data_IF_569797642206
#
_entry.id   IF_569797642206
#
_cell.length_a   1.000
_cell.length_b   1.000
_cell.length_c   1.000
_cell.angle_alpha   90.00
_cell.angle_beta   90.00
_cell.angle_gamma   90.00
#
_symmetry.space_group_name_H-M   'P 1'
#
loop_
_entity.id
_entity.type
_entity.pdbx_description
1 polymer ?
#
# COMPACT_ATOMS: atom_id res chain seq x y z
N UNK A 1 67.12 23.29 -8.71
CA UNK A 1 66.88 23.54 -9.91
C UNK A 1 65.87 22.93 -10.64
N UNK A 2 64.68 23.23 -10.92
CA UNK A 2 63.32 22.45 -11.64
C UNK A 2 62.21 22.03 -10.92
N UNK A 3 61.70 22.49 -10.64
CA UNK A 3 59.69 22.14 -10.36
C UNK A 3 58.77 21.53 -10.72
N UNK A 4 58.40 20.49 -11.01
CA UNK A 4 57.47 20.10 -11.53
C UNK A 4 56.08 20.01 -11.18
N UNK A 5 54.72 20.89 -11.15
CA UNK A 5 53.80 20.93 -10.72
C UNK A 5 53.03 20.16 -11.91
N UNK A 6 52.51 19.13 -10.85
CA UNK A 6 51.27 17.61 -11.90
C UNK A 6 49.83 18.63 -11.09
N UNK A 7 49.67 18.91 -12.65
CA UNK A 7 48.31 19.67 -11.98
C UNK A 7 47.17 18.02 -12.36
N UNK A 8 46.56 17.77 -11.13
CA UNK A 8 45.52 16.72 -11.04
C UNK A 8 44.28 17.77 -11.57
N UNK A 9 43.95 17.17 -13.08
CA UNK A 9 42.50 17.27 -13.19
C UNK A 9 41.49 16.40 -13.10
N UNK A 10 40.50 16.90 -12.10
CA UNK A 10 39.25 16.79 -11.52
C UNK A 10 38.62 16.36 -12.65
N UNK A 11 38.14 15.20 -13.35
CA UNK A 11 36.99 14.76 -14.16
C UNK A 11 36.06 14.80 -12.99
N UNK A 12 34.94 15.98 -12.85
CA UNK A 12 33.18 15.49 -12.89
C UNK A 12 32.77 14.89 -13.60
N UNK A 13 32.67 13.84 -13.52
CA UNK A 13 32.06 13.05 -13.72
C UNK A 13 30.28 13.21 -13.14
N UNK A 14 29.27 13.76 -14.01
CA UNK A 14 27.99 14.15 -13.54
C UNK A 14 27.51 13.06 -14.08
N UNK A 15 26.76 12.35 -13.05
CA UNK A 15 25.40 11.31 -13.23
C UNK A 15 24.35 11.41 -13.93
N UNK A 16 24.41 11.46 -14.87
CA UNK A 16 23.25 11.02 -15.98
C UNK A 16 22.17 10.62 -15.26
N UNK A 17 21.57 11.27 -14.52
CA UNK A 17 20.34 11.02 -14.14
C UNK A 17 19.36 10.27 -15.11
N UNK A 18 19.55 9.04 -15.42
CA UNK A 18 18.66 8.12 -16.53
C UNK A 18 16.93 8.72 -15.29
N UNK A 19 16.51 9.33 -15.65
CA UNK A 19 14.97 9.27 -15.61
C UNK A 19 14.00 8.49 -15.82
N UNK A 20 13.71 7.76 -15.46
CA UNK A 20 13.11 5.87 -15.55
C UNK A 20 11.63 6.75 -15.80
N UNK A 21 10.89 6.85 -16.56
CA UNK A 21 9.63 6.44 -16.79
C UNK A 21 8.61 6.28 -15.46
N UNK A 22 8.13 6.81 -14.44
CA UNK A 22 7.31 6.36 -13.74
C UNK A 22 6.29 5.75 -14.63
N UNK A 23 5.73 4.63 -14.77
CA UNK A 23 4.62 4.02 -15.30
C UNK A 23 3.48 4.54 -14.84
N UNK A 24 2.76 5.95 -14.72
CA UNK A 24 1.78 6.32 -14.00
C UNK A 24 0.83 5.10 -13.75
N UNK A 25 0.70 4.46 -12.30
CA UNK A 25 0.27 3.65 -11.81
C UNK A 25 -1.31 4.13 -12.09
N UNK A 26 -1.34 3.66 -13.23
CA UNK A 26 -3.42 3.90 -13.20
C UNK A 26 -3.89 2.89 -11.85
N UNK A 27 -3.98 3.92 -10.68
CA UNK A 27 -4.70 3.64 -10.11
C UNK A 27 -6.02 3.58 -10.13
N UNK A 28 -6.97 2.50 -10.11
CA UNK A 28 -8.26 2.76 -10.55
C UNK A 28 -9.61 3.86 -9.70
N UNK A 29 -9.44 4.86 -9.95
CA UNK A 29 -9.49 6.20 -9.42
C UNK A 29 -10.85 6.43 -9.03
N UNK A 30 -11.38 6.45 -8.02
CA UNK A 30 -13.31 6.41 -8.24
C UNK A 30 -13.35 7.45 -8.58
N UNK A 31 -14.32 7.66 -9.41
CA UNK A 31 -14.70 9.04 -10.32
C UNK A 31 -15.34 9.86 -8.86
N UNK A 32 -15.07 11.08 -8.78
CA UNK A 32 -15.11 11.75 -8.13
C UNK A 32 -16.20 12.87 -8.51
N UNK A 33 -17.35 12.42 -7.36
CA UNK A 33 -18.69 12.95 -7.62
C UNK A 33 -19.34 13.58 -6.65
N UNK A 34 -18.37 14.36 -6.34
CA UNK A 34 -18.56 15.36 -5.51
C UNK A 34 -18.48 15.56 -3.87
N UNK A 35 -18.60 15.91 -2.88
CA UNK A 35 -17.74 15.99 -1.59
C UNK A 35 -18.63 15.96 -1.14
N UNK A 36 -20.12 15.51 -1.00
CA UNK A 36 -20.71 15.02 0.03
C UNK A 36 -21.07 14.09 1.04
N UNK A 37 -20.38 13.58 0.63
CA UNK A 37 -19.29 11.97 1.86
C UNK A 37 -18.40 12.57 2.49
N UNK A 38 -18.22 12.88 3.79
CA UNK A 38 -17.05 13.55 4.73
C UNK A 38 -16.85 12.54 5.14
N UNK A 39 -15.93 12.09 5.16
CA UNK A 39 -14.88 11.05 5.66
C UNK A 39 -12.93 11.03 5.49
N UNK A 40 -12.49 10.50 6.90
CA UNK A 40 -11.13 11.29 7.10
C UNK A 40 -10.62 9.56 7.76
N UNK A 41 -9.35 9.22 7.38
CA UNK A 41 -9.01 8.47 8.18
C UNK A 41 -7.83 8.89 9.59
N UNK A 42 -8.17 8.32 10.57
CA UNK A 42 -7.18 8.74 11.74
C UNK A 42 -6.36 9.08 11.93
N UNK A 43 -5.38 8.00 11.00
CA UNK A 43 -3.73 8.40 10.93
C UNK A 43 -3.41 8.46 9.28
N UNK A 44 -3.26 9.35 8.62
CA UNK A 44 -2.60 9.39 7.56
C UNK A 44 -1.23 9.09 7.17
N UNK A 45 -0.31 8.77 7.91
CA UNK A 45 0.72 8.19 8.07
C UNK A 45 1.13 7.20 8.86
N UNK A 46 1.28 5.90 8.09
CA UNK A 46 1.52 4.60 9.46
C UNK A 46 2.68 4.50 9.19
N UNK A 47 3.74 4.70 10.74
CA UNK A 47 4.73 4.48 10.55
C UNK A 47 5.35 3.06 10.80
N UNK A 48 6.11 2.12 10.28
CA UNK A 48 6.73 0.87 10.26
C UNK A 48 8.43 0.78 10.76
N UNK A 49 8.11 0.19 12.03
CA UNK A 49 9.64 0.16 12.99
C UNK A 49 10.34 -1.51 12.60
N UNK A 50 11.02 -2.21 12.78
CA UNK A 50 11.43 -2.97 12.95
C UNK A 50 11.12 -3.97 13.81
N UNK A 51 10.44 -3.93 14.58
CA UNK A 51 9.64 -4.59 15.33
C UNK A 51 8.24 -4.72 14.97
N UNK A 52 7.74 -4.25 13.79
CA UNK A 52 6.23 -3.94 13.38
C UNK A 52 5.36 -5.27 13.17
N UNK A 53 4.77 -5.52 13.82
CA UNK A 53 3.42 -6.73 13.90
C UNK A 53 2.11 -6.28 13.02
N UNK A 54 1.91 -5.38 12.54
CA UNK A 54 0.63 -4.84 11.96
C UNK A 54 0.39 -3.74 12.85
N UNK A 55 -0.76 -2.99 12.19
CA UNK A 55 -1.31 -1.89 12.44
C UNK A 55 -2.86 -2.00 12.32
N UNK A 56 -3.81 -1.03 12.81
CA UNK A 56 -4.63 -0.96 12.28
C UNK A 56 -4.91 0.84 11.78
N UNK A 57 -5.52 0.36 10.50
CA UNK A 57 -6.00 1.96 9.58
C UNK A 57 -7.61 2.06 10.37
N UNK A 58 -7.85 3.09 10.58
CA UNK A 58 -9.31 3.62 11.20
C UNK A 58 -9.90 4.39 10.22
N UNK A 59 -10.99 4.61 9.44
CA UNK A 59 -11.54 5.23 8.40
C UNK A 59 -12.78 5.49 9.08
N UNK A 60 -12.97 7.11 9.44
CA UNK A 60 -14.32 7.70 9.52
C UNK A 60 -15.29 8.17 8.67
N UNK A 61 -16.41 8.30 9.12
CA UNK A 61 -17.25 9.04 8.45
C UNK A 61 -18.64 9.41 8.48
N UNK A 62 -19.23 10.62 7.55
CA UNK A 62 -20.97 10.83 8.17
C UNK A 62 -21.29 10.53 7.53
N UNK A 63 -21.99 9.40 7.25
CA UNK A 63 -23.90 9.15 6.06
C UNK A 63 -24.22 10.19 5.84
N UNK A 64 -24.39 11.34 4.33
CA UNK A 64 -25.06 12.24 4.66
C UNK A 64 -26.96 12.18 4.85
N UNK A 65 -26.67 10.75 4.46
CA UNK A 65 -28.40 9.96 4.39
C UNK A 65 -28.79 9.83 5.84
N UNK A 66 -29.67 11.07 6.16
CA UNK A 66 -30.14 10.84 8.08
C UNK A 66 -31.36 9.92 8.20
N UNK A 67 -32.03 9.21 6.98
CA UNK A 67 -32.97 8.48 6.87
C UNK A 67 -32.18 7.20 7.03
N UNK A 68 -30.77 6.90 6.95
CA UNK A 68 -30.05 5.93 6.98
C UNK A 68 -30.50 4.49 5.73
N UNK A 69 -31.23 5.25 4.68
CA UNK A 69 -31.06 4.24 3.58
C UNK A 69 -30.12 4.26 2.64
N UNK A 70 -28.84 5.02 3.17
CA UNK A 70 -27.33 4.80 2.25
C UNK A 70 -26.46 3.98 2.99
N UNK A 71 -26.45 2.85 1.99
CA UNK A 71 -24.67 2.00 2.42
C UNK A 71 -23.70 2.58 1.89
N UNK A 72 -22.82 2.42 3.03
CA UNK A 72 -21.20 2.43 2.98
C UNK A 72 -20.45 1.69 2.76
N UNK A 73 -19.29 1.81 1.80
CA UNK A 73 -18.72 0.64 1.61
C UNK A 73 -17.21 1.16 1.30
N UNK A 74 -16.37 0.97 2.45
CA UNK A 74 -14.86 1.23 2.19
C UNK A 74 -13.89 0.33 1.76
N UNK A 75 -12.75 0.51 0.88
CA UNK A 75 -12.38 -0.09 0.61
C UNK A 75 -10.88 0.66 0.24
N UNK A 76 -9.70 -0.08 1.12
CA UNK A 76 -8.50 -0.19 1.00
C UNK A 76 -7.63 -0.61 0.32
N UNK A 77 -6.74 -0.07 -0.63
CA UNK A 77 -6.30 -0.63 -1.76
C UNK A 77 -4.61 -0.24 -1.39
N UNK A 78 -4.16 -1.39 -1.37
CA UNK A 78 -2.24 -1.05 -1.83
C UNK A 78 -1.99 -0.98 -2.98
N UNK A 79 -0.68 -0.65 -3.58
CA UNK A 79 -0.39 -0.33 -4.75
C UNK A 79 -0.42 -1.80 -5.45
N UNK A 80 -0.36 -1.17 -6.42
CA UNK A 80 -0.22 -2.68 -7.90
C UNK A 80 0.89 -3.00 -7.62
N UNK A 81 1.01 -4.77 -8.20
CA UNK A 81 2.21 -4.98 -8.13
C UNK A 81 1.82 -6.38 -8.81
N UNK A 82 2.97 -6.56 -9.83
CA UNK A 82 3.07 -7.66 -10.35
C UNK A 82 2.64 -9.20 -9.66
N UNK A 83 1.89 -9.77 -10.39
CA UNK A 83 1.39 -11.08 -9.69
C UNK A 83 1.81 -12.53 -10.60
N UNK A 84 2.08 -13.86 -10.25
CA UNK A 84 1.53 -14.70 -10.79
C UNK A 84 1.07 -15.58 -10.39
N UNK A 85 0.40 -16.27 -11.29
CA UNK A 85 -0.51 -17.87 -10.76
C UNK A 85 -0.09 -19.01 -11.73
N UNK A 86 0.24 -20.50 -11.09
CA UNK A 86 0.38 -21.26 -11.88
C UNK A 86 -0.65 -22.32 -11.77
N UNK A 87 -1.67 -22.73 -12.51
CA UNK A 87 -2.14 -24.11 -12.34
C UNK A 87 -1.31 -25.37 -12.06
N UNK A 88 -1.42 -26.42 -11.38
CA UNK A 88 -0.95 -27.88 -11.11
C UNK A 88 -1.48 -28.30 -11.72
N UNK A 89 -0.37 -29.76 -12.92
CA UNK A 89 -1.02 -30.34 -13.03
C UNK A 89 -0.75 -31.74 -12.91
N UNK A 90 -1.20 -32.86 -13.07
CA UNK A 90 -0.53 -34.21 -12.39
C UNK A 90 -0.05 -34.53 -14.14
N UNK A 91 0.98 -35.31 -14.12
CA UNK A 91 1.49 -35.89 -15.36
C UNK A 91 2.08 -37.43 -14.60
N UNK A 92 1.54 -38.22 -15.15
CA UNK A 92 2.09 -39.61 -14.19
C UNK A 92 1.52 -39.77 -12.29
N UNK A 93 2.03 -39.76 -12.20
CA UNK A 93 2.43 -39.63 -10.37
C UNK A 93 2.95 -38.31 -10.31
N UNK A 94 3.57 -37.05 -10.60
CA UNK A 94 3.78 -36.07 -10.14
C UNK A 94 3.00 -35.16 -10.86
N UNK A 95 3.34 -34.18 -9.54
CA UNK A 95 2.67 -32.18 -9.85
C UNK A 95 3.43 -31.35 -10.37
N UNK A 96 3.19 -31.27 -11.27
CA UNK A 96 4.19 -30.16 -12.62
C UNK A 96 3.31 -28.78 -12.44
N UNK A 97 4.11 -27.55 -12.10
CA UNK A 97 3.45 -26.43 -12.41
C UNK A 97 3.41 -26.37 -13.79
N UNK A 98 1.85 -25.49 -14.40
CA UNK A 98 1.74 -25.24 -15.86
C UNK A 98 2.53 -24.13 -16.23
N UNK A 99 2.39 -23.38 -17.10
CA UNK A 99 2.78 -22.23 -17.66
C UNK A 99 2.23 -20.80 -16.89
N UNK A 100 2.80 -19.90 -16.48
CA UNK A 100 2.20 -19.16 -15.45
C UNK A 100 1.53 -18.06 -16.27
N UNK A 101 0.37 -17.74 -15.15
CA UNK A 101 -0.88 -16.29 -15.77
C UNK A 101 0.06 -15.45 -14.92
N UNK A 102 0.21 -14.33 -15.68
CA UNK A 102 0.96 -12.94 -14.87
C UNK A 102 -0.48 -12.02 -14.77
N UNK A 103 0.02 -11.30 -13.69
CA UNK A 103 -1.01 -10.46 -14.00
C UNK A 103 -0.41 -8.50 -13.97
N UNK A 104 -0.50 -8.03 -14.00
CA UNK A 104 0.61 -6.89 -14.23
C UNK A 104 -0.18 -5.75 -13.06
N UNK A 105 -0.60 -5.76 -12.27
CA UNK A 105 -1.39 -4.62 -11.37
C UNK A 105 -2.39 -5.52 -10.75
N UNK A 106 -1.78 -6.39 -9.68
CA UNK A 106 -2.63 -6.73 -8.39
C UNK A 106 -2.82 -6.44 -7.40
N UNK A 107 -3.85 -6.02 -6.69
CA UNK A 107 -3.33 -4.98 -5.39
C UNK A 107 -2.77 -5.39 -4.63
N UNK A 108 -1.25 -4.91 -4.23
CA UNK A 108 -0.83 -5.72 -2.92
C UNK A 108 -1.44 -5.87 -1.48
N UNK A 109 -2.77 -5.08 -1.30
CA UNK A 109 -3.47 -5.45 0.14
C UNK A 109 -4.66 -5.03 -0.18
N UNK A 110 -5.80 -5.41 0.21
CA UNK A 110 -6.94 -4.96 -0.25
C UNK A 110 -8.03 -5.17 0.89
N UNK A 111 -8.65 -4.40 1.08
CA UNK A 111 -9.66 -4.83 2.16
C UNK A 111 -11.32 -3.82 1.80
N UNK A 112 -12.10 -4.93 1.97
CA UNK A 112 -13.84 -4.55 1.44
C UNK A 112 -14.37 -4.28 2.72
N UNK A 113 -14.63 -3.26 3.31
CA UNK A 113 -15.56 -3.23 4.72
C UNK A 113 -17.06 -2.51 4.06
N UNK A 114 -17.96 -3.22 4.51
CA UNK A 114 -19.33 -2.58 4.33
C UNK A 114 -20.33 -2.76 5.57
N UNK A 115 -21.59 -2.16 5.52
CA UNK A 115 -22.46 -2.21 6.83
C UNK A 115 -23.57 -3.35 6.49
N UNK A 116 -23.62 -3.73 4.95
CA UNK A 116 -24.36 -5.13 4.46
C UNK A 116 -23.52 -5.89 3.51
N UNK A 117 -23.83 -6.86 3.02
CA UNK A 117 -23.80 -7.88 2.23
C UNK A 117 -23.41 -7.03 0.91
N UNK A 118 -21.61 -6.98 0.30
CA UNK A 118 -21.50 -6.10 -0.52
C UNK A 118 -23.08 -6.37 -1.96
N UNK A 119 -23.17 -7.88 -2.26
CA UNK A 119 -23.87 -8.32 -3.43
C UNK A 119 -25.52 -7.48 -3.39
N UNK A 120 -25.36 -7.28 -1.89
CA UNK A 120 -26.98 -6.86 -1.38
C UNK A 120 -26.90 -4.95 -1.57
N UNK A 121 -26.27 -5.08 -1.44
CA UNK A 121 -25.45 -2.94 -1.44
C UNK A 121 -25.30 -2.42 -3.21
N UNK A 122 -24.86 -3.26 -4.26
CA UNK A 122 -24.76 -3.35 -5.58
C UNK A 122 -24.93 -4.33 -6.39
N UNK A 123 -25.34 -3.93 -7.48
CA UNK A 123 -25.20 -5.22 -8.69
C UNK A 123 -23.84 -5.78 -9.15
N UNK A 124 -23.61 -6.79 -9.43
CA UNK A 124 -22.33 -7.44 -9.79
C UNK A 124 -21.33 -6.25 -10.76
N UNK A 125 -21.89 -5.75 -11.62
CA UNK A 125 -21.99 -4.81 -12.49
C UNK A 125 -21.35 -3.53 -11.85
N UNK A 126 -21.67 -3.43 -10.91
CA UNK A 126 -21.08 -2.19 -10.18
C UNK A 126 -20.08 -2.08 -9.53
N UNK A 127 -20.13 -3.59 -8.26
CA UNK A 127 -18.67 -4.41 -7.64
C UNK A 127 -17.43 -4.15 -8.51
N UNK A 128 -17.90 -4.65 -9.82
CA UNK A 128 -16.85 -4.99 -11.07
C UNK A 128 -16.23 -3.05 -11.48
N UNK A 129 -17.13 -2.71 -12.33
CA UNK A 129 -16.94 -0.99 -12.41
C UNK A 129 -16.40 -0.21 -11.71
N UNK A 130 -16.13 -0.49 -10.33
CA UNK A 130 -15.58 0.16 -8.90
C UNK A 130 -14.58 -0.38 -8.18
N UNK A 131 -14.10 -1.51 -9.08
CA UNK A 131 -13.23 -2.23 -8.00
C UNK A 131 -13.88 -2.45 -6.46
N UNK A 132 -14.52 -2.73 -6.26
CA UNK A 132 -15.03 -3.36 -5.13
C UNK A 132 -14.89 -4.79 -4.61
N UNK A 133 -14.58 -5.27 -5.48
CA UNK A 133 -13.90 -7.01 -5.91
C UNK A 133 -12.23 -6.86 -5.97
N UNK A 134 -11.50 -7.76 -5.68
CA UNK A 134 -10.41 -7.60 -5.70
C UNK A 134 -10.04 -8.10 -6.85
N UNK A 135 -10.94 -9.44 -7.54
CA UNK A 135 -10.43 -9.96 -8.21
C UNK A 135 -10.60 -8.81 -9.57
N UNK A 136 -11.68 -7.67 -9.61
CA UNK A 136 -11.74 -6.46 -10.65
C UNK A 136 -10.71 -5.81 -10.47
N UNK A 137 -9.67 -5.65 -9.70
CA UNK A 137 -8.55 -4.47 -9.30
C UNK A 137 -7.43 -5.45 -10.37
N UNK A 138 -7.56 -6.92 -10.34
CA UNK A 138 -6.46 -7.73 -10.75
C UNK A 138 -6.53 -7.71 -12.61
N UNK A 139 -5.72 -6.85 -13.41
CA UNK A 139 -5.12 -7.02 -14.47
C UNK A 139 -4.48 -7.83 -15.40
N UNK A 140 -4.94 -9.20 -16.33
CA UNK A 140 -4.19 -10.15 -16.84
C UNK A 140 -3.47 -9.14 -17.71
N UNK A 141 -2.42 -9.65 -17.83
CA UNK A 141 -1.15 -9.38 -18.56
C UNK A 141 -0.83 -10.31 -19.69
N UNK A 142 -0.73 -11.99 -19.41
CA UNK A 142 -0.13 -12.71 -20.11
C UNK A 142 -1.32 -13.36 -21.01
N UNK A 143 -1.66 -14.12 -21.79
CA UNK A 143 -2.31 -15.16 -22.49
C UNK A 143 -2.42 -16.21 -21.65
N UNK A 144 -4.25 -16.31 -21.21
CA UNK A 144 -4.27 -18.13 -20.54
C UNK A 144 -3.99 -18.62 -21.34
N UNK A 145 -3.66 -19.95 -20.68
CA UNK A 145 -3.57 -21.53 -21.57
C UNK A 145 -4.96 -21.80 -22.39
N UNK A 146 -4.57 -22.03 -23.69
CA UNK A 146 -5.75 -22.67 -24.39
C UNK A 146 -6.95 -23.45 -23.66
N UNK A 147 -7.96 -23.21 -23.30
CA UNK A 147 -8.77 -24.02 -22.97
C UNK A 147 -9.40 -23.62 -21.24
N UNK A 148 -8.69 -22.94 -20.86
CA UNK A 148 -8.40 -22.83 -19.12
C UNK A 148 -9.01 -21.22 -18.89
N UNK A 149 -9.68 -20.96 -17.90
CA UNK A 149 -10.93 -19.61 -17.66
C UNK A 149 -9.43 -18.99 -16.90
N UNK A 150 -10.01 -17.87 -17.53
CA UNK A 150 -9.70 -16.68 -16.83
C UNK A 150 -9.34 -16.02 -15.38
N UNK A 151 -11.19 -16.51 -15.47
CA UNK A 151 -11.77 -16.30 -13.84
C UNK A 151 -11.19 -17.03 -12.72
N UNK A 152 -10.57 -18.42 -12.93
CA UNK A 152 -10.42 -18.93 -12.39
C UNK A 152 -8.87 -18.91 -11.78
N UNK A 153 -8.11 -18.30 -12.38
CA UNK A 153 -6.73 -17.69 -12.33
C UNK A 153 -7.36 -16.32 -11.13
N UNK A 154 -7.69 -15.39 -11.29
CA UNK A 154 -8.30 -13.93 -10.78
C UNK A 154 -8.43 -14.84 -9.30
N UNK A 155 -9.53 -16.04 -9.14
CA UNK A 155 -10.28 -16.66 -8.12
C UNK A 155 -8.90 -17.42 -7.17
N UNK A 156 -8.21 -17.54 -7.76
CA UNK A 156 -6.68 -18.66 -7.43
C UNK A 156 -5.68 -17.39 -6.98
N UNK A 157 -5.41 -16.39 -7.49
CA UNK A 157 -4.88 -14.94 -7.09
C UNK A 157 -5.96 -14.74 -5.81
N UNK A 158 -7.08 -14.18 -5.90
CA UNK A 158 -7.40 -13.82 -4.64
C UNK A 158 -7.25 -14.85 -3.06
N UNK A 159 -7.62 -16.25 -3.62
CA UNK A 159 -7.64 -17.31 -2.45
C UNK A 159 -6.67 -17.28 -2.09
N UNK A 160 -5.07 -16.83 -2.70
CA UNK A 160 -3.87 -16.81 -2.39
C UNK A 160 -2.96 -15.52 -1.54
N UNK A 161 -3.76 -14.87 -1.72
CA UNK A 161 -4.15 -13.30 -1.29
C UNK A 161 -4.66 -13.31 0.34
N UNK A 162 -5.90 -13.96 0.32
CA UNK A 162 -6.45 -14.12 1.71
C UNK A 162 -5.54 -14.64 2.71
N UNK A 163 -5.07 -16.29 2.00
CA UNK A 163 -4.85 -16.97 2.98
C UNK A 163 -3.74 -16.02 3.38
N UNK A 164 -2.70 -14.91 3.30
CA UNK A 164 -1.53 -14.01 3.57
C UNK A 164 -2.35 -13.11 4.41
N UNK A 165 -3.37 -12.89 4.73
CA UNK A 165 -4.25 -12.10 5.25
C UNK A 165 -4.15 -10.52 4.82
N UNK A 166 -3.45 -10.70 3.27
CA UNK A 166 -3.29 -9.62 2.51
C UNK A 166 -4.78 -8.74 1.70
N UNK A 167 -6.00 -9.82 1.53
CA UNK A 167 -6.86 -9.59 1.11
C UNK A 167 -8.24 -10.13 2.35
N UNK A 168 -9.09 -9.21 2.46
CA UNK A 168 -9.72 -9.10 3.53
C UNK A 168 -11.28 -8.08 3.05
N UNK A 169 -12.13 -9.45 3.89
CA UNK A 169 -13.98 -8.86 3.43
C UNK A 169 -14.62 -8.69 4.78
N UNK A 170 -14.87 -8.06 4.94
CA UNK A 170 -15.69 -7.91 6.52
C UNK A 170 -17.44 -6.95 5.71
N UNK A 171 -18.10 -7.48 6.09
CA UNK A 171 -19.88 -7.56 6.06
C UNK A 171 -20.37 -7.25 6.77
N UNK A 172 -21.52 -6.54 7.33
CA UNK A 172 -22.67 -6.14 8.46
C UNK A 172 -21.31 -5.81 9.83
N UNK A 173 -22.29 -6.09 10.61
CA UNK A 173 -21.66 -5.74 12.10
C UNK A 173 -20.56 -6.21 12.74
N UNK A 174 -19.51 -5.86 12.78
CA UNK A 174 -17.74 -6.45 13.63
C UNK A 174 -18.46 -7.25 14.32
N UNK A 175 -18.36 -8.38 14.53
CA UNK A 175 -18.16 -9.40 15.21
C UNK A 175 -16.75 -9.50 16.94
N UNK A 176 -17.43 -9.06 18.16
CA UNK A 176 -16.23 -9.57 19.11
C UNK A 176 -14.45 -9.67 18.63
N UNK A 177 -14.55 -10.65 17.60
CA UNK A 177 -13.76 -12.14 17.24
C UNK A 177 -13.40 -11.18 16.39
N UNK A 178 -14.00 -10.51 15.64
CA UNK A 178 -13.45 -9.94 13.69
C UNK A 178 -12.17 -8.79 14.06
N UNK A 179 -10.96 -9.12 13.21
CA UNK A 179 -9.67 -7.91 13.38
C UNK A 179 -10.01 -6.62 12.69
N UNK A 180 -11.59 -6.22 12.16
CA UNK A 180 -11.99 -5.39 11.19
C UNK A 180 -13.47 -5.38 11.02
N UNK A 181 -13.97 -4.33 10.64
CA UNK A 181 -15.58 -4.72 10.05
C UNK A 181 -15.92 -2.97 10.00
N UNK A 182 -17.02 -2.69 9.93
CA UNK A 182 -17.65 -1.56 9.53
C UNK A 182 -19.05 -1.27 10.86
N UNK A 183 -18.69 -0.54 11.31
CA UNK A 183 -19.73 0.25 12.63
C UNK A 183 -20.31 1.18 12.25
N UNK A 184 -21.89 1.30 12.13
CA UNK A 184 -22.85 2.39 12.18
C UNK A 184 -23.32 2.94 13.40
N UNK A 185 -23.09 4.27 13.79
CA UNK A 185 -23.69 5.00 14.85
C UNK A 185 -24.66 5.96 14.36
N UNK A 186 -25.54 6.18 15.97
CA UNK A 186 -26.53 7.00 15.89
C UNK A 186 -25.89 8.51 14.88
N UNK A 187 -27.22 9.17 14.40
CA UNK A 187 -26.55 10.31 13.53
C UNK A 187 -25.36 10.24 12.13
N UNK A 188 -25.56 8.77 11.82
CA UNK A 188 -25.67 8.67 10.59
C UNK A 188 -23.76 8.38 10.45
N UNK A 189 -23.00 8.57 11.29
CA UNK A 189 -21.32 8.61 11.87
C UNK A 189 -21.43 6.80 11.42
N UNK A 190 -20.41 6.42 10.87
CA UNK A 190 -19.48 5.18 10.58
C UNK A 190 -18.05 5.48 11.00
N UNK A 191 -17.54 3.67 11.53
CA UNK A 191 -16.34 3.97 11.86
C UNK A 191 -15.93 2.49 10.83
N UNK A 192 -14.93 2.29 9.92
CA UNK A 192 -14.62 1.20 9.59
C UNK A 192 -12.91 0.91 9.88
N UNK A 193 -12.76 -0.12 10.41
CA UNK A 193 -11.60 -0.73 11.32
C UNK A 193 -10.52 -1.35 10.33
N UNK A 194 -9.44 -1.94 9.68
CA UNK A 194 -9.05 -2.62 9.14
C UNK A 194 -7.74 -2.94 9.64
N UNK A 195 -7.38 -4.18 9.65
CA UNK A 195 -5.71 -4.89 10.11
C UNK A 195 -4.59 -4.79 8.83
N UNK A 196 -3.70 -3.69 9.05
CA UNK A 196 -3.12 -4.11 8.11
C UNK A 196 -1.63 -5.17 8.66
N UNK A 197 -1.67 -6.49 7.69
CA UNK A 197 -0.32 -7.24 8.40
C UNK A 197 0.86 -6.86 8.53
N UNK A 198 1.65 -7.59 8.87
CA UNK A 198 3.09 -7.08 9.07
C UNK A 198 3.53 -7.07 7.76
N UNK A 199 3.47 -8.44 6.69
CA UNK A 199 3.70 -8.49 5.62
C UNK A 199 3.23 -7.53 4.27
N UNK A 200 2.39 -6.51 4.92
CA UNK A 200 1.79 -5.98 3.91
C UNK A 200 3.14 -4.75 3.32
N UNK A 201 3.28 -4.24 1.71
CA UNK A 201 3.85 -3.73 1.74
C UNK A 201 4.09 -2.12 1.93
N UNK A 202 5.52 -1.46 2.03
CA UNK A 202 5.62 -0.39 2.87
C UNK A 202 5.37 0.76 1.19
N UNK A 203 4.47 1.34 1.64
CA UNK A 203 4.11 2.06 -0.12
C UNK A 203 3.04 3.11 0.75
N UNK A 204 2.40 3.91 -0.58
CA UNK A 204 0.94 4.50 -0.79
C UNK A 204 0.35 3.77 -1.09
N UNK A 205 -0.92 3.78 0.13
CA UNK A 205 -2.17 2.73 -0.20
C UNK A 205 -3.48 3.98 -0.04
N UNK A 206 -4.41 3.47 -0.56
CA UNK A 206 -6.22 4.36 -0.35
C UNK A 206 -6.93 4.09 0.45
N UNK A 207 -7.71 4.83 0.93
CA UNK A 207 -8.99 4.22 1.57
C UNK A 207 -9.95 5.23 0.52
N UNK A 208 -10.85 4.53 -0.21
CA UNK A 208 -12.04 4.98 -1.13
C UNK A 208 -13.30 4.54 0.12
N UNK A 209 -13.91 5.46 -0.09
CA UNK A 209 -15.40 5.43 0.90
C UNK A 209 -16.21 5.71 -0.26
N UNK A 210 -17.71 5.06 -0.19
CA UNK A 210 -18.28 4.90 -1.40
C UNK A 210 -19.88 5.04 -0.44
N UNK A 211 -20.58 6.00 -1.36
CA UNK A 211 -21.84 5.97 -0.79
C UNK A 211 -22.61 5.27 -1.41
N UNK A 212 -23.45 4.53 -1.41
CA UNK A 212 -24.74 3.62 -2.25
C UNK A 212 -26.20 3.85 -1.73
N UNK A 213 -26.97 3.55 -3.10
CA UNK A 213 -28.30 4.16 -2.43
C UNK A 213 -29.29 3.31 -3.83
N UNK A 214 -30.06 2.56 -3.13
CA UNK A 214 -30.99 1.62 -4.24
C UNK A 214 -29.97 0.59 -5.00
N UNK A 215 -28.61 0.48 -5.12
CA UNK A 215 -27.67 -0.09 -5.60
C UNK A 215 -26.66 0.64 -6.59
N UNK A 216 -27.13 2.18 -6.28
CA UNK A 216 -26.31 3.49 -7.25
C UNK A 216 -25.71 4.37 -6.46
N UNK A 217 -24.22 4.45 -6.99
CA UNK A 217 -23.03 5.55 -6.28
C UNK A 217 -23.84 6.39 -6.28
N UNK A 218 -23.77 7.33 -5.52
CA UNK A 218 -24.46 8.48 -5.09
C UNK A 218 -23.23 9.30 -5.12
N UNK A 219 -21.98 8.89 -3.87
CA UNK A 219 -20.76 9.94 -3.62
C UNK A 219 -19.67 8.73 -3.53
N UNK A 220 -18.56 9.49 -3.76
CA UNK A 220 -17.50 8.54 -3.20
C UNK A 220 -16.21 10.06 -3.25
N UNK A 221 -14.84 9.23 -1.54
CA UNK A 221 -14.34 10.12 -1.59
C UNK A 221 -12.82 9.02 -1.13
N UNK A 222 -11.69 9.57 -1.70
CA UNK A 222 -10.48 9.11 -2.07
C UNK A 222 -10.27 9.71 -0.94
N UNK A 223 -8.98 8.76 -0.23
CA UNK A 223 -7.92 9.89 0.58
C UNK A 223 -6.68 8.68 0.85
N UNK A 224 -5.60 9.47 0.36
CA UNK A 224 -3.94 8.46 0.33
C UNK A 224 -3.68 8.20 2.16
N UNK A 225 -3.20 7.08 2.23
CA UNK A 225 -2.45 6.81 3.60
C UNK A 225 -0.98 6.78 3.22
N UNK A 226 -0.32 7.32 3.63
CA UNK A 226 1.32 7.14 3.49
C UNK A 226 1.94 5.95 4.59
N UNK A 227 2.49 4.81 4.18
CA UNK A 227 2.77 3.73 5.06
C UNK A 227 4.54 3.47 5.04
N UNK A 228 5.14 4.12 6.04
CA UNK A 228 6.24 4.64 5.71
C UNK A 228 7.44 3.95 6.57
N UNK A 229 8.33 3.98 7.00
CA UNK A 229 9.54 3.17 7.98
C UNK A 229 10.03 4.46 8.91
N UNK A 230 10.14 4.12 9.58
CA UNK A 230 11.05 5.06 10.58
C UNK A 230 12.25 5.01 10.64
N UNK A 231 12.73 5.98 9.77
CA UNK A 231 14.37 6.06 8.97
C UNK A 231 15.09 6.49 9.96
N UNK A 232 16.47 5.90 10.05
CA UNK A 232 17.45 6.43 10.84
C UNK A 232 17.69 7.90 10.16
N UNK A 233 17.65 8.24 8.96
CA UNK A 233 17.65 9.23 8.05
C UNK A 233 16.61 10.50 8.67
N UNK A 234 15.46 10.30 9.59
CA UNK A 234 14.42 11.44 10.13
C UNK A 234 15.05 11.74 11.09
N UNK A 235 15.68 10.57 12.27
CA UNK A 235 16.41 10.63 13.29
C UNK A 235 17.68 11.59 13.07
N UNK A 236 18.91 11.42 12.20
CA UNK A 236 19.59 12.18 11.98
C UNK A 236 19.02 14.07 11.24
N UNK A 237 18.11 13.79 10.27
CA UNK A 237 17.89 15.23 9.61
C UNK A 237 17.29 15.85 11.39
N UNK A 238 16.46 15.59 12.27
CA UNK A 238 15.94 15.87 13.26
C UNK A 238 17.05 16.38 14.44
N UNK A 239 18.12 15.29 14.23
CA UNK A 239 19.78 15.56 14.74
C UNK A 239 19.97 17.08 14.54
N UNK A 240 20.46 17.39 12.87
CA UNK A 240 20.97 17.89 12.44
C UNK A 240 20.10 19.30 12.78
N UNK A 241 18.79 19.42 12.49
CA UNK A 241 18.16 20.96 12.63
C UNK A 241 17.70 21.17 14.02
N UNK A 242 17.39 20.31 15.01
CA UNK A 242 17.18 20.70 16.18
C UNK A 242 17.84 20.68 17.19
N UNK A 243 18.93 20.39 16.75
CA UNK A 243 20.11 20.46 17.49
C UNK A 243 21.47 20.65 17.15
N UNK A 244 21.48 21.22 15.38
CA UNK A 244 22.59 21.95 15.42
C UNK A 244 24.06 21.93 15.28
N UNK A 245 23.95 22.26 16.89
CA UNK A 245 25.03 22.56 17.48
C UNK A 245 25.78 21.05 18.07
N UNK A 246 24.64 20.12 18.49
CA UNK A 246 25.19 19.09 18.93
C UNK A 246 25.90 18.46 18.23
N UNK A 247 25.23 17.94 16.69
CA UNK A 247 25.42 17.61 15.72
C UNK A 247 26.63 17.64 14.88
N UNK A 248 27.27 19.52 15.16
CA UNK A 248 28.51 19.89 14.95
C UNK A 248 29.51 19.61 15.59
N UNK A 249 29.35 19.57 16.79
CA UNK A 249 30.18 19.01 18.02
C UNK A 249 30.57 17.76 17.91
N UNK A 250 29.63 16.76 17.59
CA UNK A 250 29.69 14.83 17.43
C UNK A 250 30.76 14.51 15.95
N UNK A 251 30.55 15.93 15.11
CA UNK A 251 31.31 15.72 13.96
C UNK A 251 32.36 15.87 13.81
N UNK A 252 32.96 17.01 14.35
CA UNK A 252 33.91 17.33 14.72
C UNK A 252 34.89 16.55 15.63
N UNK A 253 34.27 15.92 16.68
CA UNK A 253 34.78 14.99 17.39
C UNK A 253 34.95 13.75 16.91
N UNK A 254 34.21 12.97 15.85
CA UNK A 254 34.39 11.87 15.01
C UNK A 254 35.60 12.24 14.10
N UNK A 255 35.94 12.98 13.19
CA UNK A 255 36.95 13.79 12.44
C UNK A 255 38.26 14.14 13.17
N UNK A 256 38.63 14.75 14.18
CA UNK A 256 39.10 14.32 14.95
C UNK A 256 39.54 13.10 15.82
N UNK A 257 38.62 12.09 16.12
CA UNK A 257 38.91 10.71 16.44
C UNK A 257 39.74 9.83 15.46
N UNK A 258 38.75 9.92 14.15
CA UNK A 258 39.28 9.36 13.03
C UNK A 258 40.66 9.71 12.59
N UNK A 259 41.39 10.93 12.35
CA UNK A 259 42.34 11.66 12.46
C UNK A 259 43.59 11.24 13.56
N UNK A 260 43.07 10.93 14.86
CA UNK A 260 44.14 10.31 15.76
C UNK A 260 44.12 9.20 15.48
N UNK A 261 43.73 7.67 15.14
CA UNK A 261 43.70 6.79 15.08
C UNK A 261 44.29 6.06 13.49
N UNK A 262 44.13 7.57 12.68
CA UNK A 262 44.98 7.15 11.36
C UNK A 262 46.14 7.47 11.56
N UNK A 263 46.71 8.51 12.23
CA UNK A 263 47.82 9.13 13.04
C UNK A 263 48.38 7.90 13.63
N UNK A 264 47.86 7.25 14.31
CA UNK A 264 48.08 6.53 15.56
C UNK A 264 48.55 5.47 14.55
N UNK A 265 47.99 4.08 13.33
CA UNK A 265 48.13 3.69 12.91
C UNK A 265 49.52 3.60 11.69
N UNK A 266 49.49 4.84 10.86
CA UNK A 266 50.75 5.35 9.89
C UNK A 266 52.01 5.81 10.77
N UNK A 267 51.75 6.02 11.95
CA UNK A 267 53.39 6.19 12.82
C UNK A 267 54.05 5.21 13.20
N UNK A 268 53.83 4.03 12.62
CA UNK A 268 54.43 3.02 13.12
C UNK A 268 54.88 2.10 11.81
N UNK A 269 55.35 2.71 11.06
CA UNK A 269 56.10 2.54 9.82
C UNK A 269 57.03 3.63 9.87
#
# INVERSE_FOLDING_TARGET
MKHAFAAVALLLLSPSAHAQPQAAQQQVRPPDLGSDLPSAVADEHITVSSDYRGSFITVFGVNPDRRGRGDIVVVLRGPGQPASVMRKHRVFALWINGAPVRFSDAPSFFAVLSNRPLRQIASPQSIWRYGLDPAASAHLESAVPLGDDPSAYRAALVRLRRTQDLYQEYSGRPSPEARGGLTMFAGGLFRAVVRLPANAPIAQYSADTYLFRDGRLISSQHIPIDVSRIGVERSVHNLATDFSIVYGLLTVLLALGAGWVAAYFFRRE
#
